data_IF_493023431960
#
_entry.id   IF_493023431960
#
_cell.length_a   1.000
_cell.length_b   1.000
_cell.length_c   1.000
_cell.angle_alpha   90.00
_cell.angle_beta   90.00
_cell.angle_gamma   90.00
#
_symmetry.space_group_name_H-M   'P 1'
#
loop_
_entity.id
_entity.type
_entity.pdbx_description
1 polymer ?
#
# COMPACT_ATOMS: atom_id res chain seq x y z
N UNK A 1 -32.53 2.95 9.40
CA UNK A 1 -31.43 2.85 8.41
C UNK A 1 -30.91 1.26 8.33
N UNK A 2 -30.58 0.63 7.60
CA UNK A 2 -29.71 -0.70 7.59
C UNK A 2 -28.55 0.01 7.91
N UNK A 3 -27.76 -1.30 9.03
CA UNK A 3 -26.51 -1.03 9.26
C UNK A 3 -25.83 -1.52 8.32
N UNK A 4 -24.13 -1.01 7.59
CA UNK A 4 -23.77 -1.02 6.79
C UNK A 4 -22.89 -2.40 6.86
N UNK A 5 -22.56 -3.50 6.57
CA UNK A 5 -21.81 -4.48 7.04
C UNK A 5 -20.27 -3.61 6.76
N UNK A 6 -20.27 -3.01 5.85
CA UNK A 6 -18.69 -2.65 6.21
C UNK A 6 -18.22 -1.20 6.90
N UNK A 7 -17.15 -1.24 7.30
CA UNK A 7 -17.53 0.14 8.24
C UNK A 7 -16.01 0.62 8.11
N UNK A 8 -15.79 1.49 7.56
CA UNK A 8 -13.88 1.95 7.90
C UNK A 8 -13.23 2.25 8.60
N UNK A 9 -14.01 2.96 9.69
CA UNK A 9 -13.83 3.06 10.63
C UNK A 9 -13.51 2.36 12.19
N UNK A 10 -13.36 0.66 11.68
CA UNK A 10 -13.24 -0.23 12.48
C UNK A 10 -11.83 -0.42 12.56
N UNK A 11 -11.37 -0.85 14.11
CA UNK A 11 -9.88 -0.80 13.90
C UNK A 11 -9.54 -2.49 13.64
N UNK A 12 -10.24 -2.69 14.33
CA UNK A 12 -10.37 -4.78 14.00
C UNK A 12 -11.06 -5.20 13.17
N UNK A 13 -11.37 -5.36 11.30
CA UNK A 13 -12.24 -5.58 10.71
C UNK A 13 -12.97 -6.90 10.87
N UNK A 14 -11.89 -7.68 11.52
CA UNK A 14 -12.92 -9.31 11.33
C UNK A 14 -12.97 -9.77 12.81
N UNK A 15 -14.48 -10.24 12.60
CA UNK A 15 -14.79 -10.56 14.26
C UNK A 15 -16.14 -12.24 13.72
N UNK A 16 -15.52 -12.66 14.67
CA UNK A 16 -15.93 -13.98 14.88
C UNK A 16 -17.29 -13.99 14.71
N UNK A 17 -17.95 -15.21 14.53
CA UNK A 17 -19.83 -15.45 14.81
C UNK A 17 -19.97 -15.09 16.52
N UNK A 18 -19.07 -15.09 17.02
CA UNK A 18 -19.57 -15.39 18.64
C UNK A 18 -19.04 -14.01 19.51
N UNK A 19 -18.74 -12.81 18.28
CA UNK A 19 -17.97 -11.32 18.85
C UNK A 19 -16.79 -11.36 19.01
N UNK A 20 -15.88 -12.49 18.63
CA UNK A 20 -14.74 -12.46 18.70
C UNK A 20 -13.36 -11.34 17.62
N UNK A 21 -12.64 -10.14 18.47
CA UNK A 21 -12.38 -9.51 17.00
C UNK A 21 -10.84 -10.44 17.10
N UNK A 22 -10.31 -10.30 15.81
CA UNK A 22 -9.34 -10.81 15.34
C UNK A 22 -8.83 -9.79 15.25
N UNK A 23 -7.62 -9.59 16.49
CA UNK A 23 -6.43 -8.36 16.65
C UNK A 23 -5.55 -8.20 15.64
N UNK A 24 -4.87 -9.19 15.10
CA UNK A 24 -4.29 -9.44 14.23
C UNK A 24 -4.34 -8.75 13.05
N UNK A 25 -5.28 -8.71 12.45
CA UNK A 25 -5.59 -8.16 11.51
C UNK A 25 -6.43 -6.81 11.98
N UNK A 26 -6.41 -5.25 11.16
CA UNK A 26 -6.18 -4.21 11.55
C UNK A 26 -6.28 -3.56 10.07
N UNK A 27 -7.97 -2.41 10.14
CA UNK A 27 -7.48 -1.53 9.04
C UNK A 27 -6.81 -0.24 9.08
N UNK A 28 -5.63 -0.44 8.15
CA UNK A 28 -4.24 0.46 8.17
C UNK A 28 -4.68 2.10 8.73
N UNK A 29 -5.63 2.75 7.70
CA UNK A 29 -5.90 4.31 8.26
C UNK A 29 -6.60 4.12 9.71
N UNK A 30 -6.84 2.94 10.53
CA UNK A 30 -7.02 3.26 12.60
C UNK A 30 -6.29 2.87 13.04
N UNK A 31 -4.61 2.59 12.26
CA UNK A 31 -3.54 2.43 13.35
C UNK A 31 -2.50 2.99 12.86
N UNK A 32 -2.70 3.92 11.68
CA UNK A 32 -1.22 4.65 11.76
C UNK A 32 -1.98 5.76 11.34
N UNK A 33 -1.23 7.00 12.12
CA UNK A 33 -1.02 8.41 12.41
C UNK A 33 0.46 8.80 11.91
N UNK A 34 0.36 8.93 10.18
CA UNK A 34 2.22 9.44 10.05
C UNK A 34 1.76 10.34 8.98
N UNK A 35 2.30 11.61 9.02
CA UNK A 35 2.40 12.87 8.42
C UNK A 35 2.47 12.25 6.55
N UNK A 36 3.04 11.48 6.31
CA UNK A 36 4.20 10.91 5.09
C UNK A 36 3.20 9.46 4.64
N UNK A 37 2.00 9.40 5.47
CA UNK A 37 1.59 7.71 5.16
C UNK A 37 0.14 8.63 5.04
N UNK A 38 -0.33 7.98 3.55
CA UNK A 38 -1.76 8.12 2.97
C UNK A 38 -2.50 6.83 3.20
N UNK A 39 -4.08 6.26 3.54
CA UNK A 39 -4.00 5.43 3.02
C UNK A 39 -5.89 5.32 3.11
N UNK A 40 -6.11 4.43 1.78
CA UNK A 40 -7.55 4.66 1.77
C UNK A 40 -8.35 3.83 2.70
N UNK A 41 -9.61 4.16 3.09
CA UNK A 41 -10.15 3.40 3.59
C UNK A 41 -10.03 1.59 3.56
N UNK A 42 -10.48 0.65 4.23
CA UNK A 42 -10.77 -0.63 3.94
C UNK A 42 -9.76 -1.31 3.47
N UNK A 43 -8.52 -0.65 3.56
CA UNK A 43 -6.97 -1.32 3.24
C UNK A 43 -6.74 -1.86 4.57
N UNK A 44 -6.53 -3.40 4.76
CA UNK A 44 -5.91 -4.16 5.60
C UNK A 44 -4.13 -4.28 5.85
N UNK A 45 -4.13 -4.80 6.89
CA UNK A 45 -2.49 -5.88 7.27
C UNK A 45 -3.28 -6.69 7.87
N UNK A 46 -3.14 -8.23 7.51
CA UNK A 46 -2.82 -9.09 8.42
C UNK A 46 -1.35 -9.90 9.02
N UNK A 47 -1.17 -9.16 10.15
CA UNK A 47 -0.20 -10.07 10.85
C UNK A 47 -0.31 -11.03 11.78
N UNK A 48 1.13 -11.76 12.22
CA UNK A 48 0.75 -13.01 13.50
C UNK A 48 1.06 -12.24 14.64
N UNK A 49 1.25 -11.51 14.69
CA UNK A 49 1.28 -10.74 16.19
C UNK A 49 0.74 -9.35 16.16
N UNK A 50 0.47 -8.71 17.23
CA UNK A 50 -0.28 -7.36 17.73
C UNK A 50 0.95 -6.23 17.85
N UNK A 51 1.12 -5.13 16.95
CA UNK A 51 2.01 -4.52 16.52
C UNK A 51 1.82 -2.85 17.44
N UNK A 52 3.09 -2.60 17.92
CA UNK A 52 3.20 -1.41 18.70
C UNK A 52 3.05 -0.10 17.80
N UNK A 53 4.05 0.18 16.78
CA UNK A 53 3.93 0.28 15.77
C UNK A 53 3.79 0.04 14.09
N UNK A 54 2.71 0.23 13.48
CA UNK A 54 2.50 -0.15 12.53
C UNK A 54 2.92 0.42 11.04
N UNK A 55 3.42 1.56 10.97
CA UNK A 55 3.91 2.80 10.49
C UNK A 55 5.31 2.44 9.95
N UNK A 56 6.22 2.15 11.28
CA UNK A 56 7.79 1.47 11.21
C UNK A 56 7.64 0.60 11.02
N UNK A 57 7.15 -0.55 10.88
CA UNK A 57 7.18 -1.79 10.65
C UNK A 57 6.71 -2.08 9.02
N UNK A 58 5.49 -1.57 8.51
CA UNK A 58 5.42 -1.46 7.14
C UNK A 58 6.60 -0.58 6.17
N UNK A 59 6.60 0.35 6.60
CA UNK A 59 7.48 1.60 6.26
C UNK A 59 8.74 2.00 6.67
N UNK A 60 9.62 1.23 7.04
CA UNK A 60 10.80 1.36 8.33
C UNK A 60 12.27 2.58 8.23
N UNK A 61 11.95 3.02 6.63
CA UNK A 61 12.43 4.07 6.27
C UNK A 61 11.71 5.40 5.46
N UNK A 62 10.89 5.38 6.01
CA UNK A 62 9.66 6.84 5.89
C UNK A 62 9.76 7.59 7.45
N UNK A 63 10.31 8.84 7.67
CA UNK A 63 10.53 9.44 8.47
C UNK A 63 9.14 10.60 8.66
N UNK A 64 8.84 10.91 9.36
CA UNK A 64 7.92 12.65 9.15
C UNK A 64 8.42 13.57 8.76
N UNK A 65 10.03 13.68 8.52
CA UNK A 65 10.94 14.61 7.89
C UNK A 65 11.13 14.09 6.61
N UNK A 66 10.93 13.10 6.35
CA UNK A 66 10.84 12.37 4.95
C UNK A 66 9.94 13.58 4.13
N UNK A 67 10.82 14.00 2.49
CA UNK A 67 10.08 14.44 1.20
C UNK A 67 9.07 13.36 0.24
N UNK A 68 9.12 12.23 0.45
CA UNK A 68 8.40 11.71 -0.38
C UNK A 68 7.13 10.88 0.65
N UNK A 69 6.36 10.69 0.32
CA UNK A 69 5.02 9.69 0.52
C UNK A 69 4.48 8.29 0.33
N UNK A 70 4.32 8.05 1.21
CA UNK A 70 3.94 6.29 0.88
C UNK A 70 2.33 6.68 1.01
N UNK A 71 1.37 6.23 -0.88
CA UNK A 71 -0.27 6.45 -0.51
C UNK A 71 -0.10 4.67 -0.82
N UNK A 72 -1.38 4.53 -0.02
CA UNK A 72 -1.75 3.05 -0.17
C UNK A 72 -3.50 3.54 -0.68
N UNK A 73 -4.02 3.05 -1.76
CA UNK A 73 -5.42 3.09 -2.02
C UNK A 73 -6.41 2.57 -1.34
N UNK A 74 -7.54 1.84 -1.79
CA UNK A 74 -8.64 1.62 -0.66
C UNK A 74 -8.56 -0.04 -1.19
N UNK A 75 -9.40 -0.95 0.29
CA UNK A 75 -9.40 -2.07 -0.05
C UNK A 75 -8.41 -2.85 -0.12
N UNK A 76 -6.96 -2.58 -0.62
CA UNK A 76 -6.06 -3.60 -0.21
C UNK A 76 -5.85 -4.60 1.13
N UNK A 77 -4.96 -5.60 0.23
CA UNK A 77 -4.76 -6.58 1.34
C UNK A 77 -3.39 -6.88 1.50
N UNK A 78 -3.00 -6.30 2.38
CA UNK A 78 -1.25 -6.69 2.65
C UNK A 78 -1.42 -7.75 3.79
N UNK A 79 -0.61 -8.98 3.18
CA UNK A 79 -0.41 -9.88 4.18
C UNK A 79 1.10 -9.40 5.01
N UNK A 80 1.38 -10.43 6.26
CA UNK A 80 2.18 -10.56 6.99
C UNK A 80 3.35 -10.62 6.17
N UNK A 81 4.58 -9.42 6.87
CA UNK A 81 6.31 -9.15 6.91
C UNK A 81 6.46 -8.81 5.34
N UNK A 82 5.34 -7.68 4.52
CA UNK A 82 5.63 -7.03 3.92
C UNK A 82 6.12 -6.04 4.25
N UNK A 83 7.16 -5.36 3.36
CA UNK A 83 8.11 -3.96 3.72
C UNK A 83 7.59 -3.25 2.50
N UNK A 84 7.67 -1.91 3.07
CA UNK A 84 7.63 -0.56 1.80
C UNK A 84 9.05 0.28 1.89
N UNK A 85 9.99 -0.19 1.09
CA UNK A 85 11.19 0.43 0.97
C UNK A 85 10.91 2.21 0.91
N UNK A 86 11.00 2.99 1.62
CA UNK A 86 10.93 4.50 0.74
C UNK A 86 12.01 5.11 0.15
N UNK A 87 11.94 6.54 -0.36
CA UNK A 87 13.36 6.99 -1.23
C UNK A 87 13.89 7.43 0.04
N UNK A 88 14.17 7.34 1.11
CA UNK A 88 15.12 7.79 2.20
C UNK A 88 15.78 6.67 2.35
N UNK A 89 15.02 5.59 2.56
CA UNK A 89 16.64 4.34 2.50
C UNK A 89 17.77 4.49 1.27
N UNK A 90 17.29 5.48 0.43
CA UNK A 90 18.65 5.28 -0.42
C UNK A 90 19.84 6.48 0.16
N UNK A 91 21.07 5.92 0.02
CA UNK A 91 22.31 6.56 0.14
C UNK A 91 22.90 7.20 -1.29
N UNK A 92 24.01 8.73 -1.07
CA UNK A 92 24.51 9.17 -1.84
C UNK A 92 25.55 7.94 -2.74
N UNK A 93 25.14 8.10 -4.29
CA UNK A 93 26.08 7.16 -4.79
C UNK A 93 26.91 7.63 -5.69
N UNK A 94 27.07 9.33 -5.89
CA UNK A 94 28.13 9.93 -6.66
C UNK A 94 29.09 9.81 -6.47
N UNK A 95 29.62 9.41 -4.96
CA UNK A 95 30.99 9.78 -4.30
C UNK A 95 32.14 8.47 -4.58
N UNK A 96 32.88 8.32 -4.11
CA UNK A 96 34.03 6.96 -3.87
C UNK A 96 33.53 6.43 -2.85
N UNK A 97 32.51 6.77 -1.85
CA UNK A 97 31.87 6.23 -0.38
C UNK A 97 29.90 6.40 -0.64
N UNK A 98 29.28 5.61 0.02
CA UNK A 98 27.89 5.61 0.23
C UNK A 98 27.62 5.85 1.50
N UNK A 99 28.94 5.49 2.45
CA UNK A 99 28.92 5.86 3.69
C UNK A 99 27.69 6.97 4.13
N UNK A 100 26.89 7.05 5.14
CA UNK A 100 26.08 8.54 5.33
C UNK A 100 26.85 9.60 6.50
N UNK A 101 28.13 9.66 6.45
CA UNK A 101 29.16 9.98 7.37
C UNK A 101 28.37 11.43 7.86
N UNK A 102 27.69 12.22 7.22
CA UNK A 102 26.41 13.40 8.04
C UNK A 102 25.60 12.76 9.32
N UNK A 103 25.19 11.58 9.01
CA UNK A 103 24.28 11.23 10.17
C UNK A 103 24.78 10.72 11.49
N UNK A 104 26.36 10.08 11.33
CA UNK A 104 27.02 10.41 12.74
C UNK A 104 27.79 11.13 13.05
N UNK A 105 27.71 12.50 12.50
CA UNK A 105 28.70 13.36 12.76
C UNK A 105 27.76 14.70 13.02
N UNK A 106 26.49 14.72 13.57
CA UNK A 106 25.44 15.62 14.32
C UNK A 106 25.78 15.38 15.55
N UNK A 107 25.87 17.10 15.73
CA UNK A 107 26.02 18.00 17.15
C UNK A 107 24.37 18.55 17.50
N UNK A 108 24.44 19.21 19.18
CA UNK A 108 23.43 19.66 19.39
C UNK A 108 23.37 21.41 18.62
N UNK A 109 24.16 21.42 18.00
CA UNK A 109 24.51 22.78 16.80
C UNK A 109 23.64 22.28 15.51
N UNK A 110 23.55 21.25 15.04
CA UNK A 110 22.92 20.67 13.94
C UNK A 110 22.19 21.49 13.76
N UNK A 111 21.56 22.24 12.38
CA UNK A 111 20.01 22.96 12.31
C UNK A 111 19.20 21.89 11.63
N UNK A 112 18.02 22.32 11.73
CA UNK A 112 17.31 21.72 10.96
C UNK A 112 16.90 21.73 9.84
N UNK A 113 17.78 22.81 8.69
CA UNK A 113 18.21 22.93 7.25
C UNK A 113 18.99 22.14 6.91
N UNK A 114 20.19 21.64 8.10
CA UNK A 114 21.10 20.58 7.59
C UNK A 114 20.37 19.40 7.65
N UNK A 115 19.75 18.57 8.54
CA UNK A 115 18.75 17.94 8.51
C UNK A 115 18.08 17.57 7.27
N UNK A 116 17.45 18.65 6.91
CA UNK A 116 16.70 18.05 5.52
C UNK A 116 17.32 18.31 4.43
N UNK A 117 18.19 18.55 4.63
CA UNK A 117 19.73 18.08 3.66
C UNK A 117 20.09 17.14 3.57
N UNK A 118 20.14 16.20 4.42
CA UNK A 118 20.46 15.04 4.51
C UNK A 118 19.70 13.98 3.94
N UNK A 119 17.69 14.55 3.55
CA UNK A 119 16.88 13.77 2.58
C UNK A 119 17.22 14.06 1.79
N UNK A 120 17.80 14.69 0.96
CA UNK A 120 18.26 15.25 -0.68
C UNK A 120 19.40 14.37 -1.20
N UNK A 121 19.14 13.24 -0.92
CA UNK A 121 19.95 12.44 -1.92
C UNK A 121 19.64 12.75 -3.17
N UNK A 122 20.78 12.55 -4.23
CA UNK A 122 20.87 12.33 -5.55
C UNK A 122 20.16 11.29 -6.10
N UNK A 123 19.38 11.11 -6.97
CA UNK A 123 18.95 9.76 -7.77
C UNK A 123 17.96 9.30 -6.76
N UNK A 124 17.15 10.48 -5.76
CA UNK A 124 15.50 9.82 -5.26
C UNK A 124 14.47 9.48 -5.83
N UNK A 125 14.05 8.56 -5.80
CA UNK A 125 12.53 7.65 -6.42
C UNK A 125 11.36 8.33 -6.40
N UNK A 126 11.29 9.06 -5.34
CA UNK A 126 9.98 9.92 -5.09
C UNK A 126 9.30 9.01 -4.20
N UNK A 127 7.90 9.41 -4.42
CA UNK A 127 6.74 8.81 -3.90
C UNK A 127 6.32 7.28 -4.15
N UNK A 128 6.00 6.50 -2.93
CA UNK A 128 5.69 5.18 -3.70
C UNK A 128 3.98 4.83 -3.50
N UNK A 129 3.66 4.48 -4.98
CA UNK A 129 2.24 4.66 -5.39
C UNK A 129 1.09 2.88 -4.85
N UNK A 130 0.73 2.33 -3.90
CA UNK A 130 -0.09 1.51 -4.58
C UNK A 130 -1.36 2.17 -4.39
N UNK A 131 -1.91 1.37 -5.39
CA UNK A 131 -3.71 1.61 -5.98
C UNK A 131 -4.56 1.08 -5.33
N UNK A 132 -6.12 0.93 -5.68
CA UNK A 132 -6.79 0.45 -4.82
C UNK A 132 -6.73 -0.98 -5.10
N UNK A 133 -7.77 -2.14 -4.28
CA UNK A 133 -7.80 -3.20 -4.66
C UNK A 133 -6.40 -3.97 -5.13
N UNK A 134 -5.47 -3.92 -4.16
CA UNK A 134 -4.21 -4.14 -4.13
C UNK A 134 -3.62 -5.52 -3.57
N UNK A 135 -3.66 -6.86 -4.03
CA UNK A 135 -3.07 -7.97 -3.15
C UNK A 135 -2.00 -7.98 -3.02
N UNK A 136 -1.26 -7.79 -1.52
CA UNK A 136 0.25 -7.85 -1.65
C UNK A 136 0.45 -9.12 0.03
N UNK A 137 1.10 -10.55 -1.10
CA UNK A 137 1.48 -11.31 -0.75
C UNK A 137 2.92 -11.31 0.28
N UNK A 138 2.42 -12.64 1.35
CA UNK A 138 3.27 -12.24 2.58
C UNK A 138 4.76 -12.11 2.71
N UNK A 139 5.32 -11.29 2.95
CA UNK A 139 6.79 -11.29 2.76
C UNK A 139 7.32 -10.43 1.48
N UNK A 140 6.66 -10.11 0.36
CA UNK A 140 6.99 -8.75 -0.93
C UNK A 140 7.40 -8.21 0.00
N UNK A 141 8.74 -7.39 -1.43
CA UNK A 141 9.51 -6.03 -0.78
C UNK A 141 9.03 -5.16 -1.96
N UNK A 142 8.35 -3.98 -1.25
CA UNK A 142 8.16 -2.84 -2.31
C UNK A 142 9.26 -1.98 -2.27
N UNK A 143 10.00 -1.34 -3.54
CA UNK A 143 11.40 -1.00 -3.67
C UNK A 143 10.70 0.76 -3.83
N UNK A 144 12.10 1.49 -3.72
CA UNK A 144 11.55 3.22 -3.55
C UNK A 144 11.25 3.74 -4.94
N UNK A 145 9.55 4.24 -4.76
CA UNK A 145 9.42 5.19 -5.84
C UNK A 145 8.42 4.06 -7.08
N UNK A 146 8.20 3.07 -6.60
CA UNK A 146 7.61 1.85 -7.18
C UNK A 146 5.98 2.73 -7.12
N UNK A 147 5.29 2.60 -8.68
CA UNK A 147 3.66 2.59 -8.46
C UNK A 147 3.02 1.33 -9.29
N UNK A 148 2.44 0.85 -8.41
CA UNK A 148 1.61 -0.48 -8.33
C UNK A 148 0.02 -0.21 -9.06
N UNK A 149 -0.15 -0.70 -9.93
CA UNK A 149 -1.69 -0.28 -10.34
C UNK A 149 -2.79 -1.04 -9.59
N UNK A 150 -4.17 -0.15 -9.84
CA UNK A 150 -5.63 -1.37 -9.28
C UNK A 150 -5.64 -2.29 -9.69
N UNK A 151 -5.64 -3.17 -8.67
CA UNK A 151 -6.34 -4.53 -8.81
C UNK A 151 -5.48 -5.51 -9.25
N UNK A 152 -3.85 -4.90 -9.25
CA UNK A 152 -2.58 -5.34 -9.09
C UNK A 152 -2.38 -7.08 -7.88
N UNK A 153 -1.78 -7.97 -8.26
CA UNK A 153 -1.61 -8.88 -7.46
C UNK A 153 0.19 -9.44 -7.10
N UNK A 154 0.62 -8.95 -5.98
CA UNK A 154 2.03 -9.25 -5.31
C UNK A 154 2.12 -10.47 -4.77
N UNK A 155 2.92 -11.77 -5.88
CA UNK A 155 2.85 -12.58 -5.27
C UNK A 155 4.08 -12.46 -3.78
N UNK A 156 3.74 -13.51 -3.06
CA UNK A 156 4.83 -13.61 -1.57
C UNK A 156 5.94 -13.61 -1.52
N UNK A 157 7.04 -12.94 -1.11
CA UNK A 157 8.17 -12.94 -1.35
C UNK A 157 8.84 -12.36 -2.38
N UNK A 158 8.37 -11.14 -3.12
CA UNK A 158 8.48 -10.96 -4.52
C UNK A 158 9.10 -9.89 -4.14
N UNK A 159 9.91 -8.94 -4.44
CA UNK A 159 11.06 -8.33 -4.47
C UNK A 159 10.82 -7.08 -6.04
N UNK A 160 9.39 -5.65 -5.80
CA UNK A 160 8.94 -4.81 -7.30
C UNK A 160 10.15 -4.15 -6.66
N UNK A 161 10.90 -4.37 -7.77
CA UNK A 161 11.27 -2.88 -8.42
C UNK A 161 11.40 -1.57 -9.64
N UNK A 162 10.39 -2.32 -9.88
CA UNK A 162 9.39 -1.37 -11.46
C UNK A 162 7.83 -1.44 -11.14
N UNK A 163 7.37 -0.29 -11.70
CA UNK A 163 5.94 -0.29 -11.77
C UNK A 163 5.46 -1.01 -12.14
N UNK A 164 4.26 -1.63 -11.69
CA UNK A 164 3.61 -3.10 -11.64
C UNK A 164 2.12 -2.15 -12.75
N UNK A 165 1.76 -2.82 -13.93
CA UNK A 165 0.77 -2.18 -14.37
C UNK A 165 -0.53 -2.64 -14.06
N UNK A 166 -1.82 -2.30 -13.76
CA UNK A 166 -3.09 -2.64 -13.09
C UNK A 166 -3.45 -3.42 -13.81
N UNK A 167 -4.05 -4.53 -12.81
CA UNK A 167 -4.71 -5.98 -12.65
C UNK A 167 -3.80 -6.90 -13.11
N UNK A 168 -2.27 -6.49 -13.01
CA UNK A 168 -1.12 -8.00 -12.95
C UNK A 168 -0.75 -8.47 -12.08
N UNK A 169 -0.59 -9.59 -12.26
CA UNK A 169 0.24 -10.72 -11.32
C UNK A 169 1.48 -10.40 -11.42
N UNK A 170 2.60 -10.05 -10.77
CA UNK A 170 3.75 -10.19 -10.40
C UNK A 170 4.47 -10.94 -9.78
N UNK A 171 5.85 -11.70 -9.68
CA UNK A 171 5.74 -12.60 -8.61
C UNK A 171 7.90 -12.85 -8.70
N UNK A 172 8.45 -12.65 -7.90
CA UNK A 172 10.13 -12.95 -8.31
C UNK A 172 10.33 -12.28 -7.79
N UNK A 173 12.13 -11.95 -7.66
CA UNK A 173 13.37 -11.29 -7.13
C UNK A 173 14.63 -10.96 -8.05
N UNK A 174 14.48 -10.33 -9.08
CA UNK A 174 13.58 -9.01 -8.86
C UNK A 174 12.07 -9.51 -9.81
N UNK A 175 10.84 -8.86 -8.99
CA UNK A 175 9.75 -9.36 -9.94
C UNK A 175 9.77 -9.07 -11.09
N UNK A 176 8.50 -10.01 -11.63
CA UNK A 176 8.39 -10.07 -13.11
C UNK A 176 6.67 -10.31 -13.50
N UNK A 177 5.86 -9.59 -14.59
CA UNK A 177 4.78 -9.75 -14.82
C UNK A 177 4.90 -11.37 -15.43
N UNK A 178 3.59 -12.16 -15.01
CA UNK A 178 3.38 -13.42 -14.71
C UNK A 178 2.00 -13.54 -16.01
N UNK A 179 1.25 -12.50 -15.60
CA UNK A 179 -0.10 -12.81 -16.52
C UNK A 179 -1.22 -11.25 -15.96
N UNK A 180 -1.93 -10.85 -16.87
CA UNK A 180 -2.77 -9.94 -16.78
C UNK A 180 -4.35 -11.08 -15.80
N UNK A 181 -4.64 -10.27 -14.90
CA UNK A 181 -6.03 -10.85 -14.25
C UNK A 181 -7.14 -10.90 -15.20
N UNK A 182 -7.11 -10.44 -15.93
CA UNK A 182 -8.85 -9.99 -16.95
C UNK A 182 -8.22 -9.46 -18.44
N UNK A 183 -8.99 -9.58 -19.43
CA UNK A 183 -8.76 -9.34 -20.81
C UNK A 183 -8.99 -7.71 -20.69
N UNK A 184 -7.86 -6.95 -21.91
CA UNK A 184 -7.78 -5.75 -21.54
C UNK A 184 -8.90 -5.02 -21.33
N UNK A 185 -10.20 -5.38 -22.46
CA UNK A 185 -11.59 -4.69 -22.41
C UNK A 185 -11.92 -4.77 -20.53
N UNK A 186 -11.86 -5.44 -19.95
CA UNK A 186 -12.40 -6.11 -18.79
C UNK A 186 -11.60 -4.84 -17.87
N UNK A 187 -10.24 -4.85 -18.03
CA UNK A 187 -9.15 -3.94 -17.09
C UNK A 187 -9.95 -2.38 -17.45
N UNK A 188 -9.81 -1.92 -18.53
CA UNK A 188 -10.03 -0.72 -18.76
C UNK A 188 -11.96 -0.53 -18.25
N UNK A 189 -12.75 -1.37 -18.47
CA UNK A 189 -14.00 -0.68 -17.87
C UNK A 189 -13.86 -0.54 -16.42
N UNK A 190 -13.30 -1.84 -15.83
CA UNK A 190 -12.66 -1.29 -14.33
C UNK A 190 -12.01 -0.15 -13.87
N UNK A 191 -11.20 0.00 -14.69
CA UNK A 191 -10.46 1.18 -14.38
C UNK A 191 -11.42 2.90 -14.55
N UNK A 192 -12.34 2.44 -15.50
CA UNK A 192 -13.73 3.28 -16.11
C UNK A 192 -14.35 3.47 -14.25
N UNK A 193 -14.72 1.91 -14.22
CA UNK A 193 -16.03 1.65 -13.43
C UNK A 193 -15.38 2.64 -11.66
N UNK A 194 -14.58 2.44 -11.22
CA UNK A 194 -13.37 2.76 -9.95
C UNK A 194 -14.19 2.17 -8.83
N UNK A 195 -14.83 1.39 -8.97
CA UNK A 195 -16.17 0.85 -7.96
C UNK A 195 -15.58 0.68 -6.37
N UNK A 196 -14.18 0.75 -6.21
CA UNK A 196 -13.43 0.96 -4.61
C UNK A 196 -13.83 2.85 -4.29
N UNK A 197 -14.63 3.49 -5.84
CA UNK A 197 -15.03 5.17 -4.64
C UNK A 197 -16.40 5.37 -5.27
N UNK A 198 -17.30 3.66 -4.66
CA UNK A 198 -18.53 4.08 -4.89
C UNK A 198 -18.90 3.91 -3.26
N UNK A 199 -19.98 4.51 -2.84
CA UNK A 199 -20.56 4.86 -1.36
C UNK A 199 -20.52 3.14 -1.27
N UNK A 200 -20.27 2.91 0.43
CA UNK A 200 -20.72 1.65 1.03
C UNK A 200 -21.97 0.57 0.52
N UNK A 201 -23.26 1.56 0.49
CA UNK A 201 -24.34 0.71 0.22
C UNK A 201 -24.50 -0.10 -0.74
N UNK A 202 -23.43 1.39 -1.91
CA UNK A 202 -23.54 0.63 -3.42
C UNK A 202 -22.77 -0.31 -4.07
N UNK A 203 -21.57 -0.53 -2.99
CA UNK A 203 -20.89 -1.96 -2.94
C UNK A 203 -21.64 -2.97 -2.50
N UNK A 204 -22.61 -2.65 -0.97
CA UNK A 204 -22.84 -4.10 -0.42
C UNK A 204 -23.90 -4.57 -1.47
N UNK A 205 -25.45 -3.60 -2.34
CA UNK A 205 -25.83 -4.34 -3.15
C UNK A 205 -25.31 -5.05 -4.44
N UNK A 206 -24.05 -4.66 -4.67
CA UNK A 206 -23.57 -5.42 -5.89
C UNK A 206 -21.94 -6.27 -5.38
N UNK A 207 -22.16 -6.70 -4.05
CA UNK A 207 -20.77 -7.95 -3.71
C UNK A 207 -20.76 -8.66 -4.51
N UNK A 208 -21.86 -9.52 -5.41
CA UNK A 208 -21.81 -10.89 -6.19
C UNK A 208 -21.54 -10.67 -7.36
N UNK A 209 -22.05 -9.48 -7.34
CA UNK A 209 -21.37 -9.23 -9.07
C UNK A 209 -19.88 -8.50 -9.20
N UNK A 210 -19.17 -7.86 -8.26
CA UNK A 210 -18.12 -7.16 -7.87
C UNK A 210 -17.13 -9.18 -7.59
N UNK A 211 -17.88 -9.88 -6.55
CA UNK A 211 -16.86 -11.20 -6.53
C UNK A 211 -16.94 -11.97 -7.49
N UNK A 212 -18.19 -12.34 -8.58
CA UNK A 212 -17.93 -13.22 -9.52
C UNK A 212 -18.10 -12.00 -10.78
N UNK A 213 -17.20 -11.69 -10.59
CA UNK A 213 -16.62 -10.83 -11.94
C UNK A 213 -17.84 -10.65 -13.09
N UNK A 214 -18.76 -10.25 -12.75
CA UNK A 214 -19.83 -10.14 -13.67
C UNK A 214 -19.69 -8.29 -14.30
N UNK A 215 -18.70 -8.43 -14.92
CA UNK A 215 -18.72 -6.78 -15.23
C UNK A 215 -19.80 -6.04 -16.23
N UNK A 216 -20.68 -7.12 -16.56
CA UNK A 216 -21.60 -6.46 -17.75
C UNK A 216 -22.89 -5.89 -16.66
N UNK A 217 -23.16 -7.19 -15.00
CA UNK A 217 -24.48 -6.22 -14.45
C UNK A 217 -23.33 -4.84 -13.89
N UNK A 218 -22.15 -4.64 -13.39
CA UNK A 218 -21.64 -3.67 -12.69
C UNK A 218 -21.68 -2.48 -13.65
N UNK A 219 -21.43 -2.53 -15.04
CA UNK A 219 -21.62 -1.77 -16.19
C UNK A 219 -22.85 -0.93 -16.31
N UNK A 220 -23.95 -1.78 -16.41
CA UNK A 220 -25.52 -1.62 -16.46
C UNK A 220 -25.93 -0.47 -15.61
N UNK A 221 -25.38 -0.85 -14.21
CA UNK A 221 -25.75 -0.07 -13.23
C UNK A 221 -24.65 1.27 -13.08
N UNK A 222 -23.65 1.74 -14.05
CA UNK A 222 -22.56 2.58 -13.52
C UNK A 222 -23.21 4.03 -13.48
N UNK A 223 -24.43 4.45 -13.95
CA UNK A 223 -25.25 5.20 -13.96
C UNK A 223 -26.11 5.41 -12.91
#
# INVERSE_FOLDING_TARGET
>A
MKKTLLDPQKKYPMVMPDGTEIKTVVHLNQVIDHPQIEIGDFSYFGHFEVLEDYASFLAPYLFPLSPEKLVIGKFCQIAHGVRIITSSANHNMNGFSTFPFNNFMMTPETSAKEIEAMFQVPGRKGNTHIGNDVWIGMEAIIMPGVTIGDGAIIGARSVVVKDVEPYTIVGGNPAKAIKKRFSEETIEKLLELKWWNWDVEKIEQNLEAILNSDIKKLYNIRL
#
